data_IF_086460425011
#
_entry.id   IF_086460425011
#
_cell.length_a   1.000
_cell.length_b   1.000
_cell.length_c   1.000
_cell.angle_alpha   90.00
_cell.angle_beta   90.00
_cell.angle_gamma   90.00
#
_symmetry.space_group_name_H-M   'P 1'
#
loop_
_entity.id
_entity.type
_entity.pdbx_description
1 polymer ?
#
# COMPACT_ATOMS: atom_id res chain seq x y z
N UNK A 1 -18.56 25.85 -21.06
CA UNK A 1 -18.80 24.67 -20.39
C UNK A 1 -20.03 24.47 -19.25
N UNK A 2 -21.28 23.82 -19.87
CA UNK A 2 -22.26 24.36 -19.22
C UNK A 2 -21.99 22.36 -18.33
N UNK A 3 -22.85 23.26 -16.73
CA UNK A 3 -23.09 21.66 -16.27
C UNK A 3 -22.97 20.21 -16.55
N UNK A 4 -24.21 20.41 -17.42
CA UNK A 4 -24.58 19.28 -18.47
C UNK A 4 -23.27 18.64 -19.15
N UNK A 5 -22.63 19.62 -20.04
CA UNK A 5 -21.56 19.32 -21.15
C UNK A 5 -20.44 18.98 -20.07
N UNK A 6 -20.13 19.60 -18.62
CA UNK A 6 -19.22 18.77 -17.52
C UNK A 6 -19.54 17.33 -17.22
N UNK A 7 -20.38 17.35 -16.93
CA UNK A 7 -21.37 15.86 -16.01
C UNK A 7 -20.64 15.15 -17.28
N UNK A 8 -21.18 15.54 -18.81
CA UNK A 8 -21.01 14.03 -19.66
C UNK A 8 -19.72 13.97 -19.60
N UNK A 9 -18.88 14.90 -19.78
CA UNK A 9 -17.41 14.13 -19.65
C UNK A 9 -17.18 13.27 -18.37
N UNK A 10 -17.71 13.55 -17.21
CA UNK A 10 -17.84 12.01 -16.20
C UNK A 10 -18.21 11.05 -16.66
N UNK A 11 -19.49 11.28 -16.95
CA UNK A 11 -20.80 10.04 -17.50
C UNK A 11 -20.18 8.81 -18.52
N UNK A 12 -19.63 9.96 -19.70
CA UNK A 12 -18.89 8.91 -20.39
C UNK A 12 -17.68 8.61 -20.25
N UNK A 13 -17.11 8.38 -18.95
CA UNK A 13 -15.90 8.04 -18.49
C UNK A 13 -16.40 6.65 -17.81
N UNK A 14 -17.74 7.06 -17.36
CA UNK A 14 -18.13 5.48 -16.10
C UNK A 14 -17.60 4.18 -16.76
N UNK A 15 -18.14 3.69 -17.97
CA UNK A 15 -18.47 2.56 -18.62
C UNK A 15 -16.57 2.30 -18.81
N UNK A 16 -15.90 2.74 -19.27
CA UNK A 16 -14.38 2.35 -19.58
C UNK A 16 -13.65 2.09 -17.50
N UNK A 17 -13.57 3.21 -16.54
CA UNK A 17 -13.24 3.17 -15.61
C UNK A 17 -14.11 1.33 -14.91
N UNK A 18 -15.15 1.44 -15.37
CA UNK A 18 -15.71 0.17 -14.58
C UNK A 18 -15.38 -0.94 -15.32
N UNK A 19 -15.45 -1.03 -16.68
CA UNK A 19 -13.96 -2.19 -17.07
C UNK A 19 -12.90 -2.20 -16.45
N UNK A 20 -11.89 -0.96 -16.35
CA UNK A 20 -10.88 -2.11 -15.64
C UNK A 20 -10.63 -1.80 -14.52
N UNK A 21 -11.62 -1.23 -13.79
CA UNK A 21 -11.55 -1.81 -12.42
C UNK A 21 -11.99 -2.60 -12.00
N UNK A 22 -13.14 -3.10 -12.78
CA UNK A 22 -13.60 -5.14 -12.91
C UNK A 22 -14.93 -4.45 -11.86
N UNK A 23 -15.63 -5.76 -11.27
CA UNK A 23 -16.50 -5.94 -10.26
C UNK A 23 -16.53 -5.94 -9.31
N UNK A 24 -15.16 -5.70 -8.56
CA UNK A 24 -15.27 -5.37 -7.13
C UNK A 24 -15.01 -3.80 -6.89
N UNK A 25 -15.57 -3.08 -7.66
CA UNK A 25 -15.57 -1.52 -7.89
C UNK A 25 -16.43 -0.99 -8.62
N UNK A 26 -17.34 -0.08 -8.08
CA UNK A 26 -18.89 0.09 -8.53
C UNK A 26 -18.22 1.88 -8.79
N UNK A 27 -18.52 2.55 -10.00
CA UNK A 27 -18.46 3.93 -10.08
C UNK A 27 -19.84 4.39 -10.26
N UNK A 28 -19.65 5.81 -9.60
CA UNK A 28 -21.39 6.20 -9.65
C UNK A 28 -21.06 7.73 -10.08
N UNK A 29 -21.76 8.43 -10.89
CA UNK A 29 -21.53 9.81 -11.00
C UNK A 29 -23.19 10.32 -10.75
N UNK A 30 -23.06 11.28 -9.69
CA UNK A 30 -24.05 12.28 -8.97
C UNK A 30 -24.45 13.55 -9.50
N UNK A 31 -25.51 13.80 -10.32
CA UNK A 31 -25.98 15.44 -10.18
C UNK A 31 -26.55 16.01 -8.96
N UNK A 32 -25.99 16.87 -8.57
CA UNK A 32 -26.53 17.30 -7.15
C UNK A 32 -27.37 18.63 -7.72
N UNK A 33 -27.83 18.49 -8.85
CA UNK A 33 -28.65 19.69 -8.82
C UNK A 33 -30.15 18.96 -9.13
N UNK A 34 -30.37 17.74 -9.27
CA UNK A 34 -31.51 17.19 -9.50
C UNK A 34 -31.35 16.19 -8.25
N UNK A 35 -31.54 16.52 -6.91
CA UNK A 35 -31.17 15.24 -5.83
C UNK A 35 -32.33 13.90 -5.79
N UNK A 36 -33.54 14.35 -6.08
CA UNK A 36 -34.64 13.04 -6.49
C UNK A 36 -34.35 12.15 -7.55
N UNK A 37 -33.62 12.06 -8.26
CA UNK A 37 -32.94 11.78 -9.37
C UNK A 37 -31.77 12.30 -9.60
N UNK A 38 -30.83 11.89 -8.29
CA UNK A 38 -29.23 12.37 -8.71
C UNK A 38 -28.12 11.44 -9.21
N UNK A 39 -28.36 9.80 -9.50
CA UNK A 39 -27.58 8.87 -10.15
C UNK A 39 -27.85 9.29 -11.87
N UNK A 40 -26.86 9.86 -12.45
CA UNK A 40 -26.76 9.90 -13.63
C UNK A 40 -26.38 8.93 -15.12
N UNK A 41 -25.10 8.44 -13.87
CA UNK A 41 -24.52 7.35 -14.41
C UNK A 41 -23.82 6.18 -13.49
N UNK A 42 -23.81 5.28 -14.12
CA UNK A 42 -23.81 3.82 -12.84
C UNK A 42 -22.91 2.76 -13.68
N UNK A 43 -21.91 2.44 -13.12
CA UNK A 43 -21.18 1.18 -13.67
C UNK A 43 -20.94 0.45 -12.53
N UNK A 44 -20.49 -1.08 -12.78
CA UNK A 44 -20.62 -2.89 -11.65
C UNK A 44 -21.69 -1.78 -10.86
N UNK A 45 -21.68 -2.78 -9.92
CA UNK A 45 -22.74 -2.94 -8.69
C UNK A 45 -22.41 -3.21 -7.08
N UNK A 46 -22.42 -2.44 -6.34
CA UNK A 46 -21.87 -2.88 -5.07
C UNK A 46 -22.99 -2.37 -3.78
N UNK A 47 -23.43 -1.17 -3.63
CA UNK A 47 -24.31 -0.45 -3.19
C UNK A 47 -25.80 -0.39 -3.59
N UNK A 48 -26.21 -1.58 -4.48
CA UNK A 48 -27.24 -1.74 -5.25
C UNK A 48 -28.56 -0.80 -5.59
N UNK A 49 -28.07 -0.13 -5.79
CA UNK A 49 -28.58 1.55 -6.17
C UNK A 49 -28.41 1.01 -8.09
N UNK A 50 -29.14 2.58 -8.67
CA UNK A 50 -29.67 2.19 -9.88
C UNK A 50 -29.28 3.11 -10.52
N UNK A 51 -29.77 3.72 -11.84
CA UNK A 51 -29.76 4.60 -12.65
C UNK A 51 -30.90 5.77 -12.11
N UNK A 52 -30.87 7.18 -11.60
CA UNK A 52 -32.20 7.94 -11.19
C UNK A 52 -32.46 7.95 -9.95
N UNK A 53 -31.57 6.98 -9.06
CA UNK A 53 -31.90 6.86 -7.67
C UNK A 53 -31.46 7.98 -6.90
N UNK A 54 -31.93 8.56 -5.76
CA UNK A 54 -32.01 10.03 -5.03
C UNK A 54 -30.71 9.40 -4.71
N UNK A 55 -30.32 11.49 -4.16
CA UNK A 55 -29.28 11.52 -3.28
C UNK A 55 -28.92 11.05 -2.14
N UNK A 56 -28.09 10.19 -1.76
CA UNK A 56 -27.62 9.81 0.08
C UNK A 56 -28.11 10.74 0.97
N UNK A 57 -28.29 10.29 2.03
CA UNK A 57 -28.08 11.35 2.63
C UNK A 57 -26.61 12.02 3.18
N UNK A 58 -25.54 11.27 3.19
CA UNK A 58 -24.04 11.62 3.35
C UNK A 58 -23.68 12.64 1.99
N UNK A 59 -24.28 12.65 0.86
CA UNK A 59 -24.35 13.43 -0.49
C UNK A 59 -24.73 14.59 -0.16
N UNK A 60 -26.19 14.64 0.15
CA UNK A 60 -26.83 15.67 0.66
C UNK A 60 -26.35 16.70 2.16
N UNK A 61 -25.46 16.06 3.00
CA UNK A 61 -24.76 16.37 4.36
C UNK A 61 -23.80 17.22 3.69
N UNK A 62 -22.96 16.28 2.61
CA UNK A 62 -21.58 17.35 1.80
C UNK A 62 -21.96 18.54 1.44
N UNK A 63 -23.36 18.42 1.14
CA UNK A 63 -23.70 19.18 -0.20
C UNK A 63 -24.38 20.83 1.00
N UNK A 64 -24.83 20.48 2.43
CA UNK A 64 -25.55 21.45 3.13
C UNK A 64 -24.12 21.98 3.96
N UNK A 65 -23.29 21.16 4.37
CA UNK A 65 -22.01 21.60 4.92
C UNK A 65 -21.06 22.28 4.60
N UNK A 66 -21.02 22.44 3.33
CA UNK A 66 -20.13 23.27 2.13
C UNK A 66 -18.73 22.30 2.41
N UNK A 67 -18.62 21.27 2.72
CA UNK A 67 -17.49 20.44 2.71
C UNK A 67 -16.26 20.61 1.58
N UNK A 68 -17.21 20.31 0.40
CA UNK A 68 -16.77 20.70 -1.05
C UNK A 68 -16.06 22.40 -1.43
N UNK A 69 -16.00 23.39 -0.79
CA UNK A 69 -15.40 23.97 -0.16
C UNK A 69 -14.03 24.42 -0.43
N UNK A 70 -13.35 23.61 0.75
CA UNK A 70 -12.15 23.32 1.36
C UNK A 70 -11.55 22.18 1.01
N UNK A 71 -11.74 21.17 -0.05
CA UNK A 71 -11.19 19.76 -0.16
C UNK A 71 -12.15 19.66 -1.50
N UNK A 72 -11.45 19.09 -2.52
CA UNK A 72 -11.69 18.61 -3.43
C UNK A 72 -12.00 16.88 -3.59
N UNK A 73 -11.83 16.12 -2.69
CA UNK A 73 -12.39 15.22 -2.41
C UNK A 73 -12.38 14.67 -1.24
N UNK A 74 -13.09 13.16 -0.50
CA UNK A 74 -13.32 12.99 0.40
C UNK A 74 -12.81 11.49 0.11
N UNK A 75 -11.84 10.75 0.93
CA UNK A 75 -11.37 9.54 0.22
C UNK A 75 -11.72 8.76 1.82
N UNK A 76 -11.57 6.99 1.14
CA UNK A 76 -11.49 6.11 2.02
C UNK A 76 -12.84 6.15 3.08
N UNK A 77 -13.74 6.97 2.82
CA UNK A 77 -14.70 6.42 4.45
C UNK A 77 -15.36 5.32 4.00
N UNK A 78 -16.13 4.95 5.40
CA UNK A 78 -16.82 3.49 5.27
C UNK A 78 -18.19 4.39 4.44
N UNK A 79 -18.84 3.12 3.91
CA UNK A 79 -19.96 2.88 2.93
C UNK A 79 -20.63 1.41 3.44
N UNK A 80 -21.98 1.52 4.03
CA UNK A 80 -22.91 0.67 4.49
C UNK A 80 -23.66 -0.04 3.60
N UNK A 81 -24.32 -1.33 3.24
CA UNK A 81 -25.54 -1.58 2.63
C UNK A 81 -26.05 -2.75 3.33
N UNK A 82 -26.73 -3.33 2.44
CA UNK A 82 -27.36 -4.20 3.44
C UNK A 82 -26.81 -6.11 3.60
N UNK A 83 -26.13 -5.56 2.16
CA UNK A 83 -25.06 -6.39 1.92
C UNK A 83 -23.66 -6.50 2.64
N UNK A 84 -23.52 -5.58 3.34
CA UNK A 84 -21.91 -5.52 3.60
C UNK A 84 -21.94 -3.89 3.89
N UNK A 85 -20.29 -3.78 4.05
CA UNK A 85 -19.75 -2.69 4.41
C UNK A 85 -18.33 -2.58 3.02
N UNK A 86 -18.68 -1.56 2.73
CA UNK A 86 -17.33 -0.99 1.52
C UNK A 86 -16.69 0.42 1.67
N UNK A 87 -15.48 0.34 1.32
CA UNK A 87 -14.61 1.98 1.36
C UNK A 87 -15.33 2.84 -0.15
N UNK A 88 -15.84 3.66 0.39
CA UNK A 88 -16.23 4.88 -1.07
C UNK A 88 -15.27 6.12 -0.84
N UNK A 89 -14.90 6.32 -1.99
CA UNK A 89 -14.42 8.01 -2.18
C UNK A 89 -14.98 8.40 -3.19
N UNK A 90 -15.33 9.89 -2.63
CA UNK A 90 -15.77 11.06 -3.53
C UNK A 90 -15.47 11.94 -4.04
N UNK A 91 -15.29 12.86 -5.30
CA UNK A 91 -14.35 12.96 -5.75
C UNK A 91 -15.65 14.41 -6.55
N UNK A 92 -15.20 16.04 -6.28
CA UNK A 92 -16.59 17.01 -6.24
C UNK A 92 -15.76 17.64 -7.77
N UNK A 93 -17.25 17.31 -8.46
CA UNK A 93 -17.66 17.99 -9.86
C UNK A 93 -17.77 19.24 -9.81
N UNK A 94 -17.08 20.18 -9.38
CA UNK A 94 -17.29 21.50 -9.45
C UNK A 94 -17.16 22.22 -10.86
N UNK A 95 -18.33 23.61 -10.73
CA UNK A 95 -18.40 24.27 -12.39
C UNK A 95 -18.15 25.81 -11.65
N UNK A 96 -17.06 26.46 -11.81
CA UNK A 96 -16.91 28.04 -11.79
C UNK A 96 -16.67 27.72 -10.28
N UNK A 97 -16.78 26.65 -9.54
CA UNK A 97 -16.47 26.31 -7.79
C UNK A 97 -17.99 26.23 -7.47
N UNK A 98 -18.94 26.22 -7.78
CA UNK A 98 -19.85 25.52 -7.72
C UNK A 98 -19.97 24.32 -7.50
N UNK A 99 -20.44 23.49 -6.50
CA UNK A 99 -20.82 21.89 -6.92
C UNK A 99 -22.14 21.89 -7.61
N UNK A 100 -21.79 20.88 -8.83
CA UNK A 100 -22.73 20.52 -9.67
C UNK A 100 -22.90 18.60 -9.56
N UNK A 101 -21.52 18.39 -9.36
CA UNK A 101 -21.87 16.47 -9.38
C UNK A 101 -20.92 15.64 -8.28
N UNK A 102 -20.78 14.65 -8.28
CA UNK A 102 -19.96 13.93 -7.46
C UNK A 102 -19.74 12.61 -8.06
N UNK A 103 -18.79 12.28 -8.79
CA UNK A 103 -17.59 10.73 -8.51
C UNK A 103 -17.58 9.87 -7.45
N UNK A 104 -18.15 8.81 -7.29
CA UNK A 104 -18.13 8.35 -6.10
C UNK A 104 -17.70 6.80 -7.03
N UNK A 105 -16.24 6.50 -6.09
CA UNK A 105 -15.87 4.99 -6.18
C UNK A 105 -15.87 4.34 -5.02
N UNK A 106 -16.95 3.11 -5.48
CA UNK A 106 -17.34 2.40 -4.21
C UNK A 106 -16.17 0.80 -3.93
N UNK A 107 -15.39 0.33 -3.42
CA UNK A 107 -14.55 -0.94 -3.28
C UNK A 107 -15.13 -1.99 -2.40
N UNK A 108 -15.79 -2.81 -2.63
CA UNK A 108 -15.95 -4.05 -2.08
C UNK A 108 -15.02 -4.58 -1.10
N UNK A 109 -15.39 -4.98 0.11
CA UNK A 109 -14.70 -5.50 1.32
C UNK A 109 -14.32 -6.69 1.62
N UNK A 110 -15.38 -7.50 1.48
CA UNK A 110 -15.76 -9.16 1.38
C UNK A 110 -14.80 -9.69 1.17
N UNK A 111 -14.66 -9.89 0.04
CA UNK A 111 -13.00 -10.86 -0.58
C UNK A 111 -12.32 -10.54 -0.12
N UNK A 112 -11.52 -9.71 0.59
CA UNK A 112 -9.97 -9.28 1.19
C UNK A 112 -10.49 -9.71 2.91
N UNK A 113 -11.17 -9.04 2.95
CA UNK A 113 -12.01 -9.76 4.83
C UNK A 113 -11.99 -11.51 4.83
N UNK A 114 -12.89 -11.71 4.10
CA UNK A 114 -13.02 -13.61 3.76
C UNK A 114 -11.31 -14.51 4.20
N UNK A 115 -10.51 -13.81 2.74
CA UNK A 115 -9.14 -14.09 2.79
C UNK A 115 -8.14 -14.25 4.44
N UNK A 116 -8.60 -12.32 4.86
CA UNK A 116 -7.68 -12.77 6.05
C UNK A 116 -8.25 -13.39 7.30
N UNK A 117 -9.89 -13.39 6.89
CA UNK A 117 -10.50 -14.79 7.74
C UNK A 117 -9.70 -15.81 7.84
N UNK A 118 -9.87 -16.29 6.55
CA UNK A 118 -8.89 -17.47 6.67
C UNK A 118 -7.66 -18.04 6.91
N UNK A 119 -6.93 -16.96 6.30
CA UNK A 119 -5.55 -16.83 6.91
C UNK A 119 -5.12 -16.79 8.12
N UNK A 120 -5.96 -16.27 8.86
CA UNK A 120 -5.49 -16.38 10.51
C UNK A 120 -6.28 -17.49 11.02
N UNK A 121 -7.16 -17.76 10.52
CA UNK A 121 -7.67 -19.43 10.46
C UNK A 121 -6.28 -21.07 10.54
N UNK A 122 -6.33 -20.46 9.22
CA UNK A 122 -4.87 -21.56 8.93
C UNK A 122 -3.68 -21.34 10.05
N UNK A 123 -3.50 -19.64 10.65
CA UNK A 123 -2.15 -19.69 11.48
C UNK A 123 -2.63 -19.93 12.89
N UNK A 124 -3.79 -19.98 13.16
CA UNK A 124 -4.13 -20.40 14.56
C UNK A 124 -3.83 -22.00 14.08
N UNK A 125 -4.52 -22.67 13.30
CA UNK A 125 -4.49 -24.00 13.20
C UNK A 125 -3.39 -24.74 13.53
N UNK A 126 -1.97 -24.26 13.28
CA UNK A 126 -0.62 -24.10 12.89
C UNK A 126 0.04 -23.55 13.98
N UNK A 127 -0.63 -22.52 15.18
CA UNK A 127 0.54 -21.58 16.10
C UNK A 127 1.22 -21.19 15.45
N UNK A 128 1.36 -20.36 13.96
CA UNK A 128 2.06 -19.85 13.22
C UNK A 128 1.95 -18.57 13.58
N UNK A 129 1.08 -17.73 14.69
CA UNK A 129 0.96 -16.57 14.82
C UNK A 129 2.00 -15.90 15.42
N UNK A 130 2.57 -15.01 15.46
CA UNK A 130 3.89 -14.48 15.90
C UNK A 130 3.76 -14.69 17.65
N UNK A 131 4.71 -15.08 18.01
CA UNK A 131 4.93 -14.97 19.63
C UNK A 131 5.27 -14.19 20.20
N UNK A 132 4.61 -13.71 21.28
CA UNK A 132 4.55 -12.18 22.26
C UNK A 132 6.20 -12.14 22.01
N UNK A 133 6.49 -11.01 21.99
CA UNK A 133 7.95 -10.62 21.94
C UNK A 133 8.74 -10.70 23.20
N UNK A 134 8.12 -10.88 24.37
CA UNK A 134 9.01 -11.73 25.95
C UNK A 134 9.29 -13.57 25.57
N UNK A 135 8.71 -13.88 24.20
CA UNK A 135 8.74 -15.50 24.13
C UNK A 135 10.48 -15.78 24.25
N UNK A 136 10.85 -16.59 24.80
CA UNK A 136 11.77 -17.42 24.68
C UNK A 136 12.45 -17.81 23.11
N UNK A 137 13.29 -16.79 22.80
CA UNK A 137 14.02 -17.16 21.60
C UNK A 137 15.06 -18.37 21.86
N UNK A 138 15.08 -19.19 20.35
CA UNK A 138 16.33 -20.66 20.66
C UNK A 138 17.34 -20.10 19.45
N UNK A 139 18.14 -19.23 19.80
CA UNK A 139 18.84 -19.13 18.69
C UNK A 139 19.39 -20.83 17.90
N UNK A 140 19.37 -21.72 17.42
CA UNK A 140 20.06 -22.96 16.75
C UNK A 140 21.40 -22.74 15.56
N UNK A 141 21.67 -21.23 15.56
CA UNK A 141 23.02 -21.09 14.72
C UNK A 141 24.20 -21.49 15.95
N UNK A 142 25.33 -21.99 15.40
CA UNK A 142 26.39 -22.89 16.17
C UNK A 142 26.83 -21.64 16.49
N UNK A 143 27.63 -21.37 17.72
CA UNK A 143 27.82 -20.31 18.92
C UNK A 143 29.41 -19.48 17.91
N UNK A 144 30.03 -20.22 16.69
CA UNK A 144 30.86 -19.31 16.24
C UNK A 144 30.21 -18.67 14.72
N UNK A 145 29.00 -19.44 14.17
CA UNK A 145 28.34 -18.58 12.98
C UNK A 145 27.31 -17.12 13.70
N UNK A 146 26.72 -17.65 14.61
CA UNK A 146 25.55 -16.70 15.68
C UNK A 146 26.95 -15.21 16.11
N UNK A 147 27.85 -15.29 16.26
CA UNK A 147 29.27 -14.23 17.18
C UNK A 147 29.69 -14.23 15.42
N UNK A 148 30.23 -14.67 14.49
CA UNK A 148 29.94 -14.02 12.99
C UNK A 148 28.85 -13.36 12.08
N UNK A 149 27.56 -13.64 12.61
CA UNK A 149 26.61 -13.05 12.03
C UNK A 149 26.47 -11.77 12.62
N UNK A 150 26.27 -12.06 13.74
CA UNK A 150 26.21 -10.90 14.74
C UNK A 150 27.70 -9.58 14.89
N UNK A 151 28.58 -10.24 14.59
CA UNK A 151 30.01 -8.94 13.99
C UNK A 151 29.65 -8.36 12.99
N UNK A 152 28.81 -9.00 11.80
CA UNK A 152 29.27 -8.21 10.70
C UNK A 152 28.02 -7.71 10.90
N UNK A 153 26.76 -7.88 11.03
CA UNK A 153 25.68 -6.90 11.09
C UNK A 153 26.32 -6.06 12.17
N UNK A 154 26.71 -5.98 13.34
CA UNK A 154 27.12 -4.73 14.13
C UNK A 154 28.36 -3.88 13.24
N UNK A 155 29.25 -4.50 12.51
CA UNK A 155 29.82 -3.00 11.66
C UNK A 155 29.44 -3.07 10.86
N UNK A 156 28.38 -3.25 9.62
CA UNK A 156 27.58 -2.67 9.09
C UNK A 156 26.73 -1.61 9.58
N UNK A 157 26.09 -2.03 10.87
CA UNK A 157 25.00 -0.69 11.44
C UNK A 157 25.77 0.70 11.97
N UNK A 158 27.15 0.39 12.27
CA UNK A 158 28.01 1.33 12.50
C UNK A 158 28.13 2.42 10.85
N UNK A 159 28.32 1.83 9.67
CA UNK A 159 28.01 2.78 8.78
C UNK A 159 26.51 3.56 8.53
N UNK A 160 25.55 3.47 9.47
CA UNK A 160 24.39 4.55 9.96
C UNK A 160 23.61 4.27 8.17
N UNK A 161 24.27 3.86 7.35
CA UNK A 161 23.17 3.43 5.73
C UNK A 161 22.48 1.93 5.99
N UNK A 162 21.78 1.83 5.43
CA UNK A 162 21.42 0.26 4.92
C UNK A 162 22.01 -0.26 3.79
N UNK A 163 22.24 -1.55 3.88
CA UNK A 163 23.57 -2.30 2.83
C UNK A 163 22.53 -1.49 1.36
N UNK A 164 21.43 -2.02 1.19
CA UNK A 164 20.40 -1.67 -0.27
C UNK A 164 21.01 -0.22 -0.50
N UNK A 165 20.99 0.84 0.20
CA UNK A 165 21.19 2.24 -0.16
C UNK A 165 22.81 2.62 -0.18
N UNK A 166 23.52 1.76 0.42
CA UNK A 166 24.82 1.93 0.59
C UNK A 166 25.69 2.39 -0.76
N UNK A 167 26.75 3.51 -0.98
CA UNK A 167 27.52 3.41 -2.28
C UNK A 167 28.69 2.54 -2.06
N UNK A 168 29.11 2.20 -3.46
CA UNK A 168 30.20 1.61 -3.80
C UNK A 168 31.40 1.77 -2.81
N UNK A 169 31.78 3.11 -2.50
CA UNK A 169 32.38 3.42 -1.60
C UNK A 169 32.39 3.21 -0.13
N UNK A 170 31.44 3.01 0.52
CA UNK A 170 30.76 2.49 1.40
C UNK A 170 31.07 1.15 1.72
N UNK A 171 30.28 0.31 1.18
CA UNK A 171 30.37 -0.70 0.77
C UNK A 171 31.97 -1.59 0.82
N UNK A 172 33.21 -1.09 0.10
CA UNK A 172 34.26 -1.46 -0.02
C UNK A 172 34.60 -1.19 1.21
N UNK A 173 34.41 0.31 2.24
CA UNK A 173 35.26 0.36 3.73
C UNK A 173 34.72 -0.63 4.24
N UNK A 174 33.31 -1.14 4.50
CA UNK A 174 33.11 -2.60 5.19
C UNK A 174 33.65 -3.23 4.69
N UNK A 175 33.83 -3.81 3.89
CA UNK A 175 35.00 -4.88 3.38
C UNK A 175 35.70 -5.14 3.74
N UNK A 176 36.73 -4.16 3.54
CA UNK A 176 37.62 -3.74 4.13
C UNK A 176 38.25 -4.09 5.59
N UNK A 177 36.67 -2.95 6.52
CA UNK A 177 36.81 -3.15 8.12
C UNK A 177 36.53 -4.99 8.40
N UNK A 178 35.85 -5.59 7.68
CA UNK A 178 35.77 -6.57 8.33
C UNK A 178 37.12 -7.91 8.08
N UNK A 179 37.73 -7.68 6.63
CA UNK A 179 38.84 -8.01 6.84
C UNK A 179 40.01 -7.64 7.71
N UNK A 180 40.21 -6.54 7.92
CA UNK A 180 40.99 -6.31 8.90
C UNK A 180 40.88 -6.84 10.39
N UNK A 181 39.36 -6.94 10.72
CA UNK A 181 39.11 -7.60 12.02
C UNK A 181 38.94 -9.26 11.71
N UNK A 182 39.75 -9.84 11.13
CA UNK A 182 40.09 -11.23 10.89
C UNK A 182 38.74 -11.63 10.61
N UNK A 183 37.32 -11.04 10.00
CA UNK A 183 36.09 -12.38 9.82
C UNK A 183 35.76 -12.65 8.39
N UNK A 184 37.04 -12.33 7.43
CA UNK A 184 37.17 -12.95 6.41
C UNK A 184 37.89 -14.34 6.37
N UNK A 185 38.37 -15.07 7.49
CA UNK A 185 39.39 -15.64 7.49
C UNK A 185 38.59 -16.95 8.34
N UNK A 186 37.54 -16.50 9.01
CA UNK A 186 36.09 -18.09 9.08
C UNK A 186 35.23 -18.18 8.36
N UNK A 187 35.45 -19.99 8.45
CA UNK A 187 34.91 -20.68 7.34
C UNK A 187 33.50 -19.98 6.81
N UNK A 188 32.43 -19.76 5.54
CA UNK A 188 31.28 -19.30 5.03
C UNK A 188 31.32 -17.59 5.58
N UNK A 189 32.04 -16.52 5.90
CA UNK A 189 31.57 -15.44 5.93
C UNK A 189 31.75 -14.55 4.74
N UNK A 190 32.49 -15.22 4.22
CA UNK A 190 32.26 -14.35 2.68
C UNK A 190 31.06 -14.51 2.22
N UNK A 191 30.29 -15.90 2.07
CA UNK A 191 28.56 -15.63 2.01
C UNK A 191 28.20 -14.95 2.75
N UNK A 192 28.19 -14.74 3.60
CA UNK A 192 27.34 -14.72 4.62
C UNK A 192 27.65 -12.49 4.53
N UNK A 193 28.62 -12.22 4.58
CA UNK A 193 28.94 -10.84 4.14
C UNK A 193 28.64 -10.66 3.03
N UNK A 194 28.54 -11.34 2.05
CA UNK A 194 27.54 -10.70 0.86
C UNK A 194 26.41 -11.02 0.65
N UNK A 195 25.44 -11.77 1.32
CA UNK A 195 24.05 -11.55 1.66
C UNK A 195 23.64 -10.13 2.56
N UNK A 196 24.05 -9.76 3.56
CA UNK A 196 24.26 -8.76 4.57
C UNK A 196 24.58 -7.71 3.80
N UNK A 197 25.49 -7.46 2.91
CA UNK A 197 25.74 -6.12 2.18
C UNK A 197 24.55 -6.40 0.66
N UNK A 198 23.78 -7.37 0.40
CA UNK A 198 23.62 -7.54 -0.94
C UNK A 198 24.34 -7.18 -2.06
N UNK A 199 25.10 -8.14 -1.97
CA UNK A 199 25.72 -7.95 -3.12
C UNK A 199 26.19 -9.81 -3.34
N UNK A 200 26.74 -10.06 -4.47
CA UNK A 200 27.25 -11.36 -4.80
C UNK A 200 28.69 -11.39 -4.30
N UNK A 201 29.03 -12.58 -3.95
CA UNK A 201 30.49 -13.56 -3.64
C UNK A 201 31.55 -12.98 -4.53
N UNK A 202 31.03 -13.13 -5.49
CA UNK A 202 32.70 -12.74 -6.80
C UNK A 202 32.63 -10.90 -6.50
N UNK A 203 31.34 -10.49 -5.75
CA UNK A 203 31.70 -8.34 -5.64
C UNK A 203 32.40 -8.28 -4.60
N UNK A 204 32.25 -9.20 -3.32
CA UNK A 204 33.18 -9.40 -2.12
C UNK A 204 34.46 -9.70 -2.60
N UNK A 205 35.22 -10.43 -3.45
CA UNK A 205 36.31 -10.40 -3.85
C UNK A 205 37.14 -9.46 -4.78
N UNK A 206 36.10 -8.74 -5.42
CA UNK A 206 36.22 -7.74 -6.28
C UNK A 206 36.72 -6.54 -5.02
N UNK A 207 35.48 -6.34 -4.16
CA UNK A 207 36.25 -5.23 -2.89
C UNK A 207 37.65 -5.29 -2.62
N UNK A 208 37.92 -6.05 -2.28
CA UNK A 208 38.92 -6.10 -1.54
C UNK A 208 40.07 -5.98 -1.70
N UNK A 209 40.27 -6.32 -3.86
CA UNK A 209 41.01 -6.17 -4.43
C UNK A 209 40.94 -4.11 -4.92
N UNK A 210 40.46 -3.46 -4.20
CA UNK A 210 40.62 -2.05 -4.43
C UNK A 210 40.46 -1.75 -3.28
N UNK A 211 41.81 -0.35 -3.40
CA UNK A 211 42.26 0.28 -2.41
C UNK A 211 41.03 1.03 -1.93
N UNK A 212 41.12 1.31 -0.91
CA UNK A 212 40.71 2.33 0.16
C UNK A 212 40.85 3.63 -0.40
N UNK A 213 39.97 4.88 -0.63
CA UNK A 213 40.02 5.90 -0.97
C UNK A 213 39.45 6.89 0.31
#
# INVERSE_FOLDING_TARGET
MTDQELLKCYTDFVPFLAAVCGPGCEIVIHDVTNPEQSIIAIGNGISGRELGDPMTDLARELQEKGTYADTECLLNYKGKTKSGEFLSSTYFIKNEGRLIGMLCVNKELAAAQELNLALRALLDRFNLSAPPEDSPSEDLSSPLESVMHSRIAEIISREGTAPAHMSMQEKIRVVHKLDADGILMMKGAVAEIADQLSVSVPTIYRYLNKPQV
#
